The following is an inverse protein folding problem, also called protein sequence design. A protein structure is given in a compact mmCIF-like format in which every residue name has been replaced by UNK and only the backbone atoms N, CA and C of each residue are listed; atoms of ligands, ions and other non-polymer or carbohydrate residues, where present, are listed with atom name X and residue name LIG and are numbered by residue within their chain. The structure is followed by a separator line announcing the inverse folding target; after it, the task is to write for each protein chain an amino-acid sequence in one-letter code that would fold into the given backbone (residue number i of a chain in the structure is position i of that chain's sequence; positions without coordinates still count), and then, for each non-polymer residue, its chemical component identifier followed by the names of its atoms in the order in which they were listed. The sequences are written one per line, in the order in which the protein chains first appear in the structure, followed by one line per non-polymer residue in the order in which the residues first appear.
data_IF_220755804102
#
_entry.id   IF_220755804102
#
_cell.length_a   1.000
_cell.length_b   1.000
_cell.length_c   1.000
_cell.angle_alpha   90.00
_cell.angle_beta   90.00
_cell.angle_gamma   90.00
#
_symmetry.space_group_name_H-M   'P 1'
#
loop_
_entity.id
_entity.type
_entity.pdbx_description
1 polymer ?
#
# COMPACT_ATOMS: atom_id res chain seq x y z
N UNK A 1 -11.38 -7.69 -10.06
CA UNK A 1 -10.21 -8.80 -10.28
C UNK A 1 -9.65 -8.12 -9.12
N UNK A 2 -9.02 -9.08 -7.75
CA UNK A 2 -8.05 -8.54 -6.70
C UNK A 2 -7.14 -7.23 -7.03
N UNK A 3 -6.77 -7.30 -8.37
CA UNK A 3 -5.89 -6.55 -8.56
C UNK A 3 -6.41 -4.74 -8.86
N UNK A 4 -7.57 -5.20 -9.51
CA UNK A 4 -8.47 -3.64 -9.52
C UNK A 4 -9.13 -3.30 -7.67
N UNK A 5 -9.45 -4.52 -7.15
CA UNK A 5 -9.84 -3.90 -5.50
C UNK A 5 -8.76 -3.30 -4.85
N UNK A 6 -7.54 -3.55 -4.97
CA UNK A 6 -6.36 -2.93 -4.17
C UNK A 6 -6.05 -1.45 -5.19
N UNK A 7 -6.46 -1.72 -6.60
CA UNK A 7 -6.11 -0.28 -7.54
C UNK A 7 -7.65 0.78 -6.95
N UNK A 8 -8.30 0.49 -6.20
CA UNK A 8 -9.29 1.25 -5.95
C UNK A 8 -9.55 1.76 -4.42
N UNK A 9 -9.01 0.17 -3.97
CA UNK A 9 -8.53 1.48 -2.42
C UNK A 9 -7.00 1.97 -2.33
N UNK A 10 -6.09 1.79 -3.27
CA UNK A 10 -5.28 3.05 -3.60
C UNK A 10 -5.71 4.33 -3.82
N UNK A 11 -6.02 4.24 -4.39
CA UNK A 11 -7.18 6.14 -4.62
C UNK A 11 -8.07 6.40 -3.91
N UNK A 12 -8.87 5.29 -2.62
CA UNK A 12 -9.44 5.75 -1.94
C UNK A 12 -8.32 6.47 -0.36
N UNK A 13 -7.03 5.53 -0.43
CA UNK A 13 -6.27 5.95 0.23
C UNK A 13 -5.35 7.31 0.06
N UNK A 14 -5.09 7.55 -1.37
CA UNK A 14 -4.45 9.05 -1.81
C UNK A 14 -5.27 10.19 -1.60
N UNK A 15 -6.59 9.83 -1.32
CA UNK A 15 -7.87 10.70 -1.37
C UNK A 15 -7.70 11.46 0.24
N UNK A 16 -7.36 10.60 1.03
CA UNK A 16 -7.53 10.75 2.19
C UNK A 16 -6.21 11.47 3.04
N UNK A 17 -5.04 10.85 2.01
CA UNK A 17 -3.68 11.38 2.34
C UNK A 17 -3.59 13.21 1.49
N UNK A 18 -4.57 13.21 1.10
CA UNK A 18 -4.23 14.64 -0.17
C UNK A 18 -5.28 15.47 0.73
N UNK A 19 -6.08 14.94 1.65
CA UNK A 19 -7.29 15.63 2.60
C UNK A 19 -6.25 16.12 3.91
N UNK A 20 -5.68 15.07 4.27
CA UNK A 20 -4.64 15.09 5.51
C UNK A 20 -3.73 16.15 5.07
N UNK A 21 -2.69 16.76 3.98
CA UNK A 21 -1.66 17.43 3.34
C UNK A 21 -2.84 18.84 3.24
N UNK A 22 -4.43 18.90 3.18
CA UNK A 22 -4.72 19.94 2.97
C UNK A 22 -5.27 20.61 4.44
N UNK A 23 -5.36 19.72 5.10
CA UNK A 23 -5.85 19.75 6.90
C UNK A 23 -4.32 20.64 7.61
N UNK A 24 -3.31 20.16 6.74
CA UNK A 24 -1.45 20.46 7.64
C UNK A 24 -1.57 21.81 7.61
N UNK A 25 -2.08 22.48 5.85
CA UNK A 25 -1.36 23.58 5.36
C UNK A 25 -2.40 24.75 6.51
N UNK A 26 -4.05 24.10 6.48
CA UNK A 26 -4.82 25.05 7.11
C UNK A 26 -4.32 25.54 8.55
N UNK A 27 -4.17 24.12 9.44
CA UNK A 27 -3.39 24.14 10.59
C UNK A 27 -2.38 25.31 10.58
N UNK A 28 -1.10 25.27 9.66
CA UNK A 28 0.01 26.21 9.65
C UNK A 28 -0.83 27.50 9.61
N UNK A 29 -1.71 28.05 8.69
CA UNK A 29 -2.36 28.93 9.02
C UNK A 29 -3.01 29.18 10.37
N UNK A 30 -3.71 28.76 10.88
CA UNK A 30 -4.74 28.76 12.10
C UNK A 30 -3.24 29.39 13.36
N UNK A 31 -1.74 28.14 13.24
CA UNK A 31 -1.44 28.47 14.19
C UNK A 31 -0.62 29.54 14.24
N UNK A 32 -0.38 30.16 13.09
CA UNK A 32 0.41 31.62 13.03
C UNK A 32 -0.87 32.35 12.82
N UNK A 33 -1.79 32.32 12.94
CA UNK A 33 -2.98 33.70 13.46
C UNK A 33 -3.10 33.91 14.76
N UNK A 34 -2.89 32.36 15.15
CA UNK A 34 -3.33 32.32 16.87
C UNK A 34 -1.99 32.81 17.59
N UNK A 35 -0.71 33.59 17.36
CA UNK A 35 0.29 33.67 18.19
C UNK A 35 -0.14 35.00 19.01
N UNK A 36 -1.63 35.91 18.68
CA UNK A 36 -2.12 36.79 19.64
C UNK A 36 -3.09 35.97 20.47
N UNK A 37 -3.57 34.87 20.35
CA UNK A 37 -4.57 34.34 20.97
C UNK A 37 -4.27 33.71 22.43
N UNK A 38 -4.53 32.53 23.39
CA UNK A 38 -4.24 31.94 24.34
C UNK A 38 -3.37 31.04 24.18
N UNK A 39 -2.69 30.69 24.99
CA UNK A 39 -1.15 29.61 24.74
C UNK A 39 -2.56 28.12 24.98
N UNK A 40 -3.42 28.06 25.50
CA UNK A 40 -4.07 27.05 25.56
C UNK A 40 -4.91 26.52 23.53
N UNK A 41 -5.20 27.65 23.36
CA UNK A 41 -5.54 27.51 21.84
C UNK A 41 -4.76 27.31 20.63
N UNK A 42 -3.33 27.41 20.91
CA UNK A 42 -2.64 27.23 19.94
C UNK A 42 -1.61 25.68 20.15
N UNK A 43 -1.71 25.53 21.60
CA UNK A 43 -1.58 24.10 21.65
C UNK A 43 -2.49 22.94 21.32
N UNK A 44 -3.97 23.34 21.32
CA UNK A 44 -4.98 22.59 20.90
C UNK A 44 -4.61 22.11 19.65
N UNK A 45 -4.55 23.61 18.43
CA UNK A 45 -4.25 23.46 17.26
C UNK A 45 -2.77 22.44 17.14
N UNK A 46 -1.47 22.72 17.85
CA UNK A 46 -0.49 21.57 17.43
C UNK A 46 -0.51 20.34 17.71
N UNK A 47 -1.28 19.83 18.94
CA UNK A 47 -1.75 18.69 19.15
C UNK A 47 -2.72 18.18 17.96
N UNK A 48 -3.66 18.71 17.25
CA UNK A 48 -4.34 18.36 15.97
C UNK A 48 -3.43 18.38 14.68
N UNK A 49 -2.08 19.18 14.89
CA UNK A 49 -1.35 18.65 13.66
C UNK A 49 -0.60 17.64 13.69
N UNK A 50 0.45 17.63 14.60
CA UNK A 50 0.63 16.45 15.17
C UNK A 50 0.68 15.31 15.28
N UNK A 51 -1.09 15.28 15.57
CA UNK A 51 -1.67 13.91 15.15
C UNK A 51 -1.97 13.88 13.51
N UNK A 52 -2.37 14.52 12.59
CA UNK A 52 -2.32 14.30 11.05
C UNK A 52 -0.83 14.17 11.04
N UNK A 53 0.40 14.98 11.60
CA UNK A 53 1.37 14.43 11.18
C UNK A 53 1.94 13.16 10.84
N UNK A 54 1.32 11.96 12.08
CA UNK A 54 1.42 10.34 12.21
C UNK A 54 0.87 9.96 11.09
N UNK A 55 -0.78 10.21 11.49
CA UNK A 55 -1.49 9.23 10.63
C UNK A 55 -0.85 9.63 9.22
N UNK A 56 -0.72 10.66 8.38
CA UNK A 56 0.10 10.52 7.46
C UNK A 56 1.38 9.96 7.23
N UNK A 57 1.92 9.88 7.92
CA UNK A 57 3.25 8.81 7.74
C UNK A 57 2.80 7.52 8.16
N UNK A 58 2.04 7.40 8.66
CA UNK A 58 1.66 5.82 8.44
C UNK A 58 0.78 5.32 6.72
N UNK A 59 0.22 6.23 6.44
CA UNK A 59 -0.33 6.20 4.73
C UNK A 59 0.74 6.35 3.64
N UNK A 60 1.84 7.12 3.74
CA UNK A 60 3.07 7.66 2.94
C UNK A 60 4.13 8.05 3.32
N UNK A 61 5.39 7.76 2.57
CA UNK A 61 6.34 8.22 2.93
C UNK A 61 6.45 9.31 3.23
N UNK A 62 6.51 10.33 4.29
CA UNK A 62 6.50 11.65 4.29
C UNK A 62 7.92 11.85 5.06
N UNK A 63 8.61 13.02 5.06
CA UNK A 63 9.90 13.76 5.85
C UNK A 63 9.23 15.24 5.88
N UNK A 64 9.08 15.22 7.49
CA UNK A 64 8.54 17.09 7.67
C UNK A 64 9.89 17.82 8.69
N UNK A 65 9.72 19.18 8.83
CA UNK A 65 10.61 19.65 9.76
C UNK A 65 9.32 21.32 10.05
N UNK A 66 9.83 21.31 11.23
CA UNK A 66 9.13 22.49 11.98
C UNK A 66 10.00 23.36 11.53
N UNK A 67 9.39 24.72 11.38
CA UNK A 67 10.20 25.99 11.06
C UNK A 67 10.31 27.33 12.39
N UNK A 68 10.20 28.08 11.85
CA UNK A 68 10.02 29.72 12.63
C UNK A 68 8.30 29.31 13.03
N UNK A 69 8.00 29.83 13.98
CA UNK A 69 6.64 29.96 14.88
C UNK A 69 5.55 28.98 14.53
N UNK A 70 5.98 27.39 14.56
CA UNK A 70 5.67 26.64 14.78
C UNK A 70 5.01 25.73 13.15
N UNK A 71 5.23 26.32 12.41
CA UNK A 71 4.52 26.14 10.70
C UNK A 71 5.90 24.79 10.51
N UNK A 72 4.85 23.72 10.01
CA UNK A 72 5.58 22.90 9.32
C UNK A 72 5.54 22.76 8.29
N UNK A 73 6.80 22.10 7.45
CA UNK A 73 6.79 21.71 5.83
C UNK A 73 6.92 20.40 5.61
N UNK A 74 6.17 19.94 4.95
CA UNK A 74 6.12 18.36 4.65
C UNK A 74 6.27 18.13 3.24
N UNK A 75 7.39 17.26 3.16
CA UNK A 75 8.45 16.97 1.38
C UNK A 75 7.55 15.48 1.94
N UNK A 76 7.28 14.71 0.84
CA UNK A 76 6.78 13.61 0.08
C UNK A 76 7.60 13.19 -0.58
N UNK A 77 7.07 11.72 -1.34
CA UNK A 77 8.20 10.83 -1.97
C UNK A 77 8.61 11.64 -3.26
N UNK A 78 9.78 11.41 -3.53
CA UNK A 78 10.66 12.42 -4.78
C UNK A 78 11.01 13.64 -4.27
N UNK A 79 11.37 13.97 -3.14
CA UNK A 79 11.02 15.35 -2.69
C UNK A 79 10.10 16.62 -3.64
N UNK A 80 8.97 15.39 -3.47
CA UNK A 80 7.59 16.26 -3.56
C UNK A 80 7.51 17.23 -2.51
N UNK A 81 7.10 18.83 -3.11
CA UNK A 81 6.79 19.41 -1.41
C UNK A 81 5.28 19.42 -1.70
N UNK A 82 4.72 19.08 -0.41
CA UNK A 82 3.26 18.35 -0.02
C UNK A 82 2.65 19.61 0.83
N UNK A 83 3.24 20.12 1.97
CA UNK A 83 3.00 21.57 2.43
C UNK A 83 4.28 22.36 2.13
N UNK A 84 3.87 23.59 1.79
CA UNK A 84 4.70 25.07 2.57
C UNK A 84 3.95 25.93 3.14
N UNK A 85 3.61 26.19 4.66
CA UNK A 85 3.15 27.03 5.11
C UNK A 85 1.79 27.14 5.05
N UNK A 86 1.18 28.09 4.68
CA UNK A 86 -0.63 27.96 3.72
C UNK A 86 -0.55 26.81 2.66
N UNK A 87 0.30 26.43 2.02
CA UNK A 87 0.02 26.10 0.66
C UNK A 87 0.08 24.41 0.27
N UNK A 88 -0.55 23.79 -0.48
CA UNK A 88 -0.34 22.29 -0.31
C UNK A 88 -0.63 21.98 -1.65
N UNK A 89 -0.21 20.91 -2.03
CA UNK A 89 0.22 19.77 -3.07
C UNK A 89 -1.18 18.93 -3.37
N UNK A 90 -1.88 18.62 -4.14
CA UNK A 90 -2.82 18.11 -4.00
C UNK A 90 -2.09 16.72 -4.43
N UNK A 91 -2.73 15.49 -3.62
CA UNK A 91 -2.18 13.91 -4.52
C UNK A 91 -3.21 13.42 -4.90
N UNK A 92 -2.90 12.97 -6.17
CA UNK A 92 -4.04 12.50 -6.78
C UNK A 92 -3.70 10.82 -7.46
N UNK A 93 -4.58 10.59 -8.09
CA UNK A 93 -4.33 9.27 -8.93
C UNK A 93 -4.68 9.39 -10.71
N UNK A 94 -3.28 9.14 -10.89
CA UNK A 94 -3.87 8.98 -12.92
C UNK A 94 -3.47 7.20 -13.67
N UNK A 95 -4.25 7.58 -14.19
CA UNK A 95 -4.21 6.21 -15.43
C UNK A 95 -2.70 5.95 -15.68
N UNK A 96 -2.33 5.12 -15.45
CA UNK A 96 -0.77 4.55 -15.93
C UNK A 96 -0.86 4.62 -17.64
N UNK A 97 -0.30 4.87 -18.31
CA UNK A 97 -0.75 4.94 -19.70
C UNK A 97 -0.68 3.64 -21.00
N UNK A 98 -0.27 2.71 -20.26
CA UNK A 98 -0.25 1.28 -20.84
C UNK A 98 -1.67 0.54 -19.95
N UNK A 99 -1.99 0.83 -18.60
CA UNK A 99 -2.73 0.04 -18.02
C UNK A 99 -4.11 0.67 -17.12
N UNK A 100 -5.05 -0.50 -16.47
CA UNK A 100 -6.25 -0.22 -16.12
C UNK A 100 -5.94 0.63 -14.58
N UNK A 101 -4.38 0.58 -13.93
CA UNK A 101 -4.12 0.90 -13.12
C UNK A 101 -3.46 2.37 -12.16
N UNK A 102 -4.15 2.55 -11.52
CA UNK A 102 -3.54 4.25 -10.87
C UNK A 102 -1.70 4.20 -10.31
N UNK A 103 -1.46 5.51 -11.49
CA UNK A 103 -0.41 6.14 -10.80
C UNK A 103 -0.75 7.00 -9.85
N UNK A 104 0.14 6.79 -8.54
CA UNK A 104 -0.03 7.83 -7.40
C UNK A 104 0.87 9.38 -8.18
N UNK A 105 0.11 10.44 -8.41
CA UNK A 105 0.69 11.70 -8.48
C UNK A 105 0.97 12.87 -7.72
N UNK A 106 1.89 13.82 -7.50
CA UNK A 106 1.80 14.72 -6.76
C UNK A 106 1.71 16.08 -7.49
N UNK A 107 0.45 16.91 -7.82
CA UNK A 107 0.28 18.34 -8.33
C UNK A 107 0.64 19.45 -7.98
N UNK A 108 1.95 19.74 -7.96
CA UNK A 108 2.55 21.06 -7.92
C UNK A 108 2.06 22.23 -8.21
N UNK A 109 0.51 22.59 -8.00
CA UNK A 109 -0.12 23.80 -8.69
C UNK A 109 -0.28 23.92 -10.38
N UNK A 110 -1.25 24.53 -10.73
CA UNK A 110 -1.47 24.78 -12.36
C UNK A 110 0.02 24.54 -13.77
N UNK A 111 1.20 24.74 -12.60
CA UNK A 111 2.55 25.29 -13.76
C UNK A 111 2.93 24.30 -14.03
N UNK A 112 3.16 23.06 -12.91
CA UNK A 112 4.00 22.04 -13.19
C UNK A 112 3.10 20.84 -13.42
N UNK A 113 4.36 19.79 -14.18
CA UNK A 113 3.73 18.63 -14.85
C UNK A 113 3.68 17.62 -13.44
N UNK A 114 2.39 16.95 -13.81
CA UNK A 114 2.52 15.83 -12.58
C UNK A 114 3.90 14.76 -11.77
N UNK A 115 4.41 15.01 -10.59
CA UNK A 115 5.10 14.18 -10.46
C UNK A 115 4.78 12.84 -10.29
N UNK A 116 4.96 11.58 -10.70
CA UNK A 116 4.71 10.61 -10.23
C UNK A 116 5.12 9.95 -9.49
N UNK A 117 4.77 9.44 -8.02
CA UNK A 117 5.40 9.01 -7.24
C UNK A 117 5.05 7.38 -6.52
N UNK A 118 4.38 7.09 -7.66
CA UNK A 118 3.99 5.12 -7.27
C UNK A 118 5.14 4.80 -6.73
N UNK A 119 6.40 4.67 -7.25
CA UNK A 119 7.80 3.72 -6.91
C UNK A 119 8.76 4.41 -5.90
N UNK A 120 8.30 5.58 -6.09
CA UNK A 120 9.38 6.71 -5.19
C UNK A 120 8.65 6.68 -3.89
N UNK A 121 7.62 6.09 -3.53
CA UNK A 121 6.89 6.24 -2.05
C UNK A 121 7.51 4.72 -1.47
N UNK A 122 8.06 4.85 -0.68
CA UNK A 122 8.99 3.22 -0.05
C UNK A 122 8.14 2.39 1.25
N UNK A 123 7.58 3.88 1.91
CA UNK A 123 6.99 3.59 3.13
C UNK A 123 5.51 3.75 3.21
N UNK A 124 4.62 3.23 4.26
CA UNK A 124 3.60 3.47 4.62
C UNK A 124 2.71 2.36 3.97
N UNK A 125 1.32 2.61 4.09
CA UNK A 125 0.38 1.90 3.42
C UNK A 125 0.44 1.67 2.53
N UNK A 126 0.42 2.66 1.48
CA UNK A 126 -0.05 2.87 -0.20
C UNK A 126 1.53 2.17 -0.51
N UNK A 127 2.39 2.19 -0.32
CA UNK A 127 3.90 1.36 -0.60
C UNK A 127 3.39 0.03 -0.97
N UNK A 128 2.85 -0.46 0.11
CA UNK A 128 2.64 -1.99 0.46
C UNK A 128 1.57 -2.30 -0.18
N UNK A 129 0.22 -1.52 -0.58
CA UNK A 129 -0.38 -1.90 -1.70
C UNK A 129 0.04 -1.51 -2.70
N UNK A 130 0.46 -0.84 -3.16
CA UNK A 130 1.57 -1.26 -4.42
C UNK A 130 2.54 -2.26 -5.02
N UNK A 131 2.98 -2.83 -3.76
CA UNK A 131 4.40 -4.14 -4.18
C UNK A 131 3.07 -4.99 -3.88
N UNK A 132 2.17 -5.19 -3.33
CA UNK A 132 1.30 -6.29 -3.57
C UNK A 132 0.43 -6.36 -4.98
N UNK A 133 0.18 -5.13 -5.70
CA UNK A 133 -0.83 -5.19 -6.92
C UNK A 133 -0.15 -5.03 -7.60
N UNK A 134 1.41 -4.40 -7.47
CA UNK A 134 2.37 -4.69 -9.27
C UNK A 134 3.28 -5.47 -8.96
N UNK A 135 3.70 -6.51 -7.95
CA UNK A 135 4.49 -6.88 -7.43
C UNK A 135 3.90 -8.83 -7.32
N UNK A 136 3.23 -8.99 -6.37
CA UNK A 136 3.31 -10.19 -5.20
C UNK A 136 2.21 -10.67 -6.29
N UNK A 137 0.88 -9.88 -6.42
CA UNK A 137 -0.05 -10.79 -7.64
C UNK A 137 0.42 -11.07 -8.83
N UNK A 138 1.17 -10.43 -9.59
CA UNK A 138 1.55 -10.33 -10.78
C UNK A 138 2.65 -12.22 -10.78
N UNK A 139 3.14 -11.97 -9.82
CA UNK A 139 4.38 -12.82 -9.71
C UNK A 139 3.39 -14.60 -9.33
N UNK A 140 1.76 -14.38 -8.47
CA UNK A 140 1.44 -15.58 -8.56
C UNK A 140 0.72 -15.79 -9.49
N UNK A 141 0.15 -15.04 -10.66
CA UNK A 141 -0.96 -14.91 -11.55
C UNK A 141 0.48 -15.97 -12.96
N UNK A 142 1.77 -15.13 -12.86
CA UNK A 142 2.37 -15.88 -13.99
C UNK A 142 3.19 -17.23 -13.54
N UNK A 143 3.03 -17.39 -12.11
CA UNK A 143 3.68 -18.99 -11.63
C UNK A 143 2.19 -19.63 -12.48
N UNK A 144 0.72 -19.31 -11.90
CA UNK A 144 -0.45 -20.14 -11.94
C UNK A 144 -0.02 -20.40 -13.53
N UNK A 145 -0.09 -19.60 -13.86
CA UNK A 145 -0.11 -19.29 -15.97
C UNK A 145 0.65 -20.43 -16.52
N UNK A 146 1.76 -20.37 -16.08
CA UNK A 146 2.85 -21.21 -16.49
C UNK A 146 2.74 -22.97 -16.17
N UNK A 147 2.52 -23.21 -15.23
CA UNK A 147 2.18 -24.28 -14.47
C UNK A 147 1.00 -24.66 -15.43
N UNK A 148 -0.46 -24.29 -15.70
CA UNK A 148 -1.68 -24.29 -16.20
C UNK A 148 -1.14 -24.87 -17.57
N UNK A 149 -0.53 -23.71 -18.42
CA UNK A 149 0.45 -23.67 -19.93
C UNK A 149 1.20 -25.10 -19.91
N UNK A 150 2.17 -25.47 -18.91
CA UNK A 150 2.76 -26.93 -19.04
C UNK A 150 1.79 -28.10 -18.97
N UNK A 151 0.84 -27.93 -18.33
CA UNK A 151 -0.08 -29.17 -17.75
C UNK A 151 -1.04 -29.12 -18.99
N UNK A 152 -1.42 -28.41 -19.34
CA UNK A 152 -1.74 -28.20 -21.12
C UNK A 152 -1.15 -28.55 -21.90
N UNK A 153 -0.22 -28.46 -22.20
CA UNK A 153 0.78 -28.51 -23.13
C UNK A 153 1.30 -29.75 -22.84
N UNK A 154 1.77 -30.62 -21.91
CA UNK A 154 2.28 -31.83 -21.79
C UNK A 154 1.09 -32.92 -22.38
N UNK A 155 -0.16 -32.89 -21.80
CA UNK A 155 -1.03 -33.60 -21.98
C UNK A 155 -1.75 -33.46 -23.21
N UNK A 156 -1.45 -31.89 -24.21
CA UNK A 156 -2.13 -31.89 -25.62
C UNK A 156 -0.60 -32.73 -26.44
N UNK A 157 0.59 -32.94 -26.32
CA UNK A 157 1.30 -33.51 -27.08
C UNK A 157 1.24 -35.13 -26.68
N UNK A 158 1.40 -35.62 -26.07
CA UNK A 158 0.58 -37.03 -25.77
C UNK A 158 -0.57 -36.88 -26.39
N UNK A 159 -2.01 -36.23 -26.11
CA UNK A 159 -3.09 -36.50 -26.65
C UNK A 159 -2.93 -36.41 -28.69
N UNK A 160 -2.63 -35.46 -28.70
CA UNK A 160 -2.28 -35.59 -30.25
C UNK A 160 -1.93 -36.50 -30.61
N UNK A 161 -0.85 -37.35 -30.41
CA UNK A 161 0.11 -38.61 -30.69
C UNK A 161 -1.69 -39.60 -30.60
N UNK A 162 -2.36 -39.34 -30.51
CA UNK A 162 -3.10 -40.51 -30.11
C UNK A 162 -4.47 -41.16 -31.07
N UNK A 163 -5.14 -41.90 -30.85
CA UNK A 163 -6.36 -42.25 -32.02
C UNK A 163 -7.49 -42.46 -30.63
N UNK A 164 -8.67 -42.01 -30.60
CA UNK A 164 -9.67 -42.20 -30.27
C UNK A 164 -10.42 -43.81 -30.40
N UNK A 165 -11.63 -43.86 -30.19
CA UNK A 165 -12.36 -44.96 -30.41
C UNK A 165 -13.51 -44.57 -31.30
N UNK A 166 -14.10 -45.63 -31.43
CA UNK A 166 -15.24 -45.56 -33.09
C UNK A 166 -15.24 -45.05 -33.96
N UNK A 167 -16.67 -43.77 -33.95
CA UNK A 167 -16.39 -43.04 -35.24
C UNK A 167 -15.12 -41.64 -34.97
N UNK A 168 -13.99 -41.72 -34.07
CA UNK A 168 -12.91 -41.09 -33.69
C UNK A 168 -11.72 -41.85 -33.99
N UNK A 169 -11.71 -43.15 -34.78
CA UNK A 169 -10.27 -43.93 -34.56
C UNK A 169 -9.22 -43.65 -35.49
N UNK A 170 -9.75 -42.57 -36.42
CA UNK A 170 -8.86 -41.76 -37.49
C UNK A 170 -8.81 -40.20 -36.97
N UNK A 171 -9.19 -39.67 -35.59
CA UNK A 171 -8.68 -38.10 -35.17
C UNK A 171 -8.04 -38.68 -34.34
N UNK A 172 -6.39 -37.36 -34.82
CA UNK A 172 -5.21 -37.34 -34.78
C UNK A 172 -4.94 -36.21 -34.42
N UNK A 173 -3.84 -35.43 -33.64
CA UNK A 173 -3.38 -34.27 -33.75
C UNK A 173 -4.64 -33.11 -32.79
N UNK A 174 -5.50 -33.81 -32.20
CA UNK A 174 -6.73 -33.01 -31.45
C UNK A 174 -5.60 -32.52 -30.18
N UNK A 175 -5.84 -31.35 -30.09
CA UNK A 175 -5.39 -31.49 -28.14
C UNK A 175 -6.43 -31.44 -27.32
N UNK A 176 -6.20 -31.62 -26.18
CA UNK A 176 -7.66 -32.65 -25.07
C UNK A 176 -7.60 -30.87 -24.32
N UNK A 177 -6.90 -30.41 -24.25
CA UNK A 177 -7.38 -28.61 -23.59
C UNK A 177 -7.18 -27.59 -24.61
N UNK A 178 -7.78 -26.61 -24.72
CA UNK A 178 -7.43 -25.40 -25.36
C UNK A 178 -7.01 -24.77 -24.61
N UNK A 179 -5.79 -23.92 -25.19
CA UNK A 179 -4.93 -23.09 -24.82
C UNK A 179 -5.08 -21.71 -25.21
N UNK A 180 -4.89 -20.58 -24.05
CA UNK A 180 -5.38 -19.13 -25.02
C UNK A 180 -3.54 -19.32 -25.33
N UNK A 181 -3.51 -18.29 -26.54
CA UNK A 181 -2.69 -17.95 -27.43
C UNK A 181 -1.52 -16.60 -26.30
N UNK A 182 -2.78 -16.23 -25.41
CA UNK A 182 -1.94 -15.16 -24.10
C UNK A 182 -1.29 -15.60 -23.39
N UNK A 183 0.25 -15.80 -22.69
CA UNK A 183 0.32 -16.42 -21.88
C UNK A 183 0.15 -15.88 -20.08
N UNK A 184 -0.33 -14.47 -20.15
CA UNK A 184 -0.43 -14.03 -19.37
C UNK A 184 -2.54 -14.59 -19.02
N UNK A 185 -3.07 -15.23 -19.15
CA UNK A 185 -4.50 -15.25 -18.86
C UNK A 185 -4.65 -17.24 -19.64
N UNK A 186 -3.73 -18.02 -19.46
CA UNK A 186 -3.87 -19.57 -19.49
C UNK A 186 -4.49 -20.30 -18.64
N UNK A 187 -4.16 -19.53 -17.10
CA UNK A 187 -5.17 -20.92 -16.41
C UNK A 187 -6.29 -20.58 -16.52
N UNK A 188 -6.92 -18.77 -16.27
CA UNK A 188 -8.14 -18.56 -16.58
C UNK A 188 -8.81 -18.98 -17.29
N UNK A 189 -8.00 -19.38 -18.77
CA UNK A 189 -8.96 -19.46 -20.12
C UNK A 189 -9.05 -21.04 -20.22
N UNK A 190 -8.40 -21.73 -19.64
CA UNK A 190 -8.22 -23.28 -20.00
C UNK A 190 -9.22 -23.77 -19.95
N UNK A 191 -9.72 -24.74 -20.98
CA UNK A 191 -11.06 -25.28 -20.88
C UNK A 191 -10.46 -26.60 -21.81
N UNK A 192 -11.07 -27.89 -21.67
CA UNK A 192 -11.34 -28.89 -22.36
C UNK A 192 -11.53 -28.60 -23.61
N UNK A 193 -11.29 -29.53 -24.93
CA UNK A 193 -12.02 -29.11 -26.36
C UNK A 193 -13.15 -30.07 -26.33
N UNK A 194 -14.23 -29.10 -27.08
CA UNK A 194 -15.50 -29.53 -27.19
C UNK A 194 -15.88 -30.93 -27.66
N UNK A 195 -15.36 -31.58 -28.51
CA UNK A 195 -15.41 -32.95 -29.03
C UNK A 195 -14.99 -33.84 -27.50
N UNK A 196 -14.06 -33.95 -26.86
CA UNK A 196 -13.38 -34.39 -25.80
C UNK A 196 -14.42 -34.54 -24.82
N UNK A 197 -15.43 -32.83 -24.06
CA UNK A 197 -16.37 -33.26 -23.85
C UNK A 197 -17.48 -34.06 -23.84
N UNK A 198 -17.94 -33.89 -25.08
CA UNK A 198 -19.30 -33.98 -25.97
C UNK A 198 -19.08 -35.79 -25.84
N UNK A 199 -17.52 -36.24 -25.97
CA UNK A 199 -17.61 -38.18 -26.07
C UNK A 199 -16.17 -38.11 -25.63
N UNK A 200 -16.78 -39.28 -24.86
CA UNK A 200 -15.59 -40.01 -24.25
C UNK A 200 -14.58 -40.68 -25.31
N UNK A 201 -15.25 -40.88 -26.19
CA UNK A 201 -14.58 -41.68 -27.75
C UNK A 201 -13.75 -41.13 -28.32
N UNK A 202 -13.93 -39.50 -27.60
CA UNK A 202 -12.78 -38.76 -28.79
C UNK A 202 -11.76 -38.42 -27.98
N UNK A 203 -11.54 -39.09 -27.05
CA UNK A 203 -10.40 -39.15 -25.84
C UNK A 203 -9.58 -39.78 -26.84
N UNK A 204 -8.16 -39.49 -27.11
CA UNK A 204 -7.32 -39.88 -28.35
C UNK A 204 -5.97 -40.57 -27.20
N UNK A 205 -6.50 -41.84 -26.67
CA UNK A 205 -5.42 -42.77 -25.79
C UNK A 205 -4.70 -43.56 -26.37
N UNK A 206 -5.57 -44.16 -27.41
CA UNK A 206 -4.85 -45.89 -28.42
C UNK A 206 -3.41 -45.01 -28.86
N UNK A 207 -2.28 -46.25 -28.73
CA UNK A 207 -1.27 -45.63 -29.85
C UNK A 207 -1.34 -46.07 -31.12
N UNK A 208 -2.38 -46.84 -31.78
CA UNK A 208 -2.41 -47.10 -32.63
C UNK A 208 -3.90 -47.18 -33.54
N UNK A 209 -4.48 -46.94 -34.41
CA UNK A 209 -5.86 -47.05 -34.75
C UNK A 209 -6.67 -47.77 -34.65
N UNK A 210 -7.96 -48.13 -34.41
CA UNK A 210 -8.69 -49.56 -34.28
C UNK A 210 -8.13 -50.37 -33.15
N UNK A 211 -7.73 -50.13 -32.28
CA UNK A 211 -7.28 -50.71 -31.17
C UNK A 211 -7.88 -50.62 -29.36
N UNK A 212 -9.35 -51.39 -29.58
CA UNK A 212 -10.14 -50.79 -28.72
C UNK A 212 -9.29 -52.00 -27.38
N UNK A 213 -8.81 -51.45 -26.08
CA UNK A 213 -8.24 -51.39 -25.57
C UNK A 213 -7.00 -50.97 -24.62
N UNK A 214 -6.41 -50.73 -25.80
CA UNK A 214 -4.76 -50.22 -25.81
C UNK A 214 -4.50 -48.85 -25.00
N UNK A 215 -4.02 -48.49 -24.02
CA UNK A 215 -3.37 -47.64 -23.15
C UNK A 215 -2.64 -47.13 -22.72
N UNK A 216 -1.48 -47.16 -23.99
CA UNK A 216 -0.28 -46.85 -24.16
C UNK A 216 -0.20 -45.60 -23.85
N UNK A 217 -0.82 -44.51 -24.30
CA UNK A 217 -0.49 -43.18 -24.13
C UNK A 217 -1.11 -42.82 -22.75
N UNK A 218 -2.58 -43.04 -22.04
CA UNK A 218 -3.04 -43.18 -20.62
C UNK A 218 -1.55 -43.45 -20.15
N UNK A 219 -0.79 -44.33 -19.83
CA UNK A 219 0.26 -44.41 -19.13
C UNK A 219 1.35 -43.85 -19.19
N UNK A 220 1.34 -42.80 -20.52
CA UNK A 220 2.24 -41.69 -20.51
C UNK A 220 2.11 -40.62 -20.32
N UNK A 221 0.21 -40.31 -20.08
CA UNK A 221 -0.38 -39.37 -19.50
C UNK A 221 -0.22 -38.96 -17.70
N UNK A 222 -0.20 -40.64 -17.50
CA UNK A 222 0.02 -41.18 -16.00
C UNK A 222 1.60 -40.54 -15.43
N UNK A 223 2.45 -40.45 -16.10
CA UNK A 223 3.57 -40.84 -15.92
C UNK A 223 4.01 -39.27 -16.30
N UNK A 224 3.62 -38.34 -16.52
CA UNK A 224 3.95 -36.79 -16.57
C UNK A 224 3.83 -36.47 -15.17
N UNK A 225 3.32 -36.56 -14.17
CA UNK A 225 3.29 -36.61 -13.06
C UNK A 225 4.57 -36.16 -12.30
N UNK A 226 5.36 -37.35 -13.00
CA UNK A 226 7.04 -37.95 -12.48
C UNK A 226 8.04 -36.94 -13.38
N UNK A 227 7.65 -36.28 -14.22
CA UNK A 227 8.31 -35.88 -15.64
C UNK A 227 8.53 -34.14 -15.30
N UNK A 228 9.74 -34.14 -15.46
CA UNK A 228 10.32 -32.31 -15.76
C UNK A 228 9.93 -31.63 -16.86
N UNK A 229 8.58 -31.31 -16.84
CA UNK A 229 8.00 -30.54 -17.89
C UNK A 229 8.29 -28.90 -17.44
N UNK A 230 8.38 -28.50 -16.22
CA UNK A 230 8.78 -27.25 -15.50
C UNK A 230 10.43 -27.16 -15.65
N UNK A 231 10.80 -26.79 -17.09
CA UNK A 231 12.78 -27.34 -17.12
C UNK A 231 12.93 -28.18 -15.72
N UNK A 232 13.77 -27.81 -14.93
CA UNK A 232 14.34 -29.16 -14.36
C UNK A 232 13.57 -29.97 -13.22
N UNK A 233 12.07 -29.17 -13.23
CA UNK A 233 11.40 -29.25 -11.90
C UNK A 233 9.90 -30.25 -12.48
N UNK A 234 9.63 -30.96 -11.76
CA UNK A 234 8.09 -31.42 -12.48
C UNK A 234 6.92 -30.41 -11.64
N UNK A 235 5.64 -30.93 -12.34
CA UNK A 235 4.46 -29.99 -11.86
C UNK A 235 4.60 -29.89 -10.29
N UNK A 236 4.48 -31.05 -9.70
CA UNK A 236 4.07 -31.24 -8.02
C UNK A 236 5.94 -29.59 -7.74
N UNK A 237 6.70 -29.94 -8.36
CA UNK A 237 7.93 -29.29 -7.36
C UNK A 237 7.65 -28.28 -7.68
N UNK A 238 7.35 -27.59 -9.00
CA UNK A 238 7.28 -26.14 -9.38
C UNK A 238 5.99 -25.38 -8.23
N UNK A 239 4.77 -26.30 -8.41
CA UNK A 239 3.96 -25.85 -7.31
C UNK A 239 4.20 -25.64 -6.38
N UNK A 240 5.18 -27.16 -5.26
CA UNK A 240 5.11 -26.79 -3.72
C UNK A 240 6.02 -25.62 -3.69
N UNK A 241 7.38 -25.15 -4.74
CA UNK A 241 8.31 -24.56 -4.67
C UNK A 241 7.30 -23.04 -4.96
N UNK A 242 6.99 -22.75 -5.31
CA UNK A 242 6.25 -21.12 -5.39
C UNK A 242 5.29 -21.14 -4.25
N UNK A 243 4.68 -21.93 -3.78
CA UNK A 243 3.89 -21.66 -2.52
C UNK A 243 4.53 -21.41 -1.24
N UNK A 244 5.66 -22.75 -1.24
CA UNK A 244 6.56 -22.28 -0.30
C UNK A 244 7.09 -20.56 -0.50
N UNK A 245 7.54 -20.76 -1.54
CA UNK A 245 8.39 -18.89 -1.46
C UNK A 245 7.08 -17.96 -1.14
N UNK A 246 6.31 -17.87 -1.28
CA UNK A 246 4.95 -17.31 -1.44
C UNK A 246 4.65 -16.92 0.24
N UNK A 247 4.37 -18.07 1.07
CA UNK A 247 4.11 -18.83 2.51
C UNK A 247 5.35 -18.17 3.23
N UNK A 248 6.45 -18.03 2.81
CA UNK A 248 7.51 -17.61 3.37
C UNK A 248 8.09 -16.34 3.61
N UNK A 249 7.57 -15.50 2.00
CA UNK A 249 7.24 -13.77 2.27
C UNK A 249 6.13 -13.74 3.40
N UNK A 250 5.14 -14.67 3.20
CA UNK A 250 4.10 -14.12 4.33
C UNK A 250 4.70 -13.90 5.76
N UNK A 251 5.40 -15.21 5.99
CA UNK A 251 5.76 -15.37 7.50
C UNK A 251 6.64 -14.21 7.49
N UNK A 252 7.77 -13.67 6.69
CA UNK A 252 8.98 -12.94 6.85
C UNK A 252 8.10 -11.24 6.95
N UNK A 253 7.20 -11.34 6.27
CA UNK A 253 6.58 -10.18 6.68
C UNK A 253 5.37 -9.93 7.83
N UNK A 254 4.97 -10.60 8.16
CA UNK A 254 4.27 -10.92 9.35
C UNK A 254 5.08 -10.82 10.70
N UNK A 255 6.52 -11.16 10.66
CA UNK A 255 7.53 -11.04 11.87
C UNK A 255 8.17 -9.60 11.82
N UNK A 256 8.25 -9.13 10.19
CA UNK A 256 9.07 -7.77 10.20
C UNK A 256 7.74 -6.84 10.80
N UNK A 257 6.18 -7.00 10.40
CA UNK A 257 5.54 -5.99 10.94
C UNK A 257 5.07 -6.17 12.49
N UNK A 258 5.52 -7.34 13.26
CA UNK A 258 5.30 -7.83 14.55
C UNK A 258 6.65 -6.56 15.15
N UNK A 259 7.82 -7.06 14.76
CA UNK A 259 9.15 -6.45 14.66
C UNK A 259 8.98 -4.51 15.20
N UNK A 260 8.19 -3.70 13.61
CA UNK A 260 7.54 -2.56 13.88
C UNK A 260 6.81 -2.60 14.74
N UNK A 261 5.57 -2.87 14.94
CA UNK A 261 4.81 -2.89 15.99
C UNK A 261 5.49 -2.94 17.22
N UNK A 262 5.98 -3.45 17.64
CA UNK A 262 6.74 -3.87 18.78
C UNK A 262 7.97 -2.50 19.18
N UNK A 263 8.89 -2.03 17.82
CA UNK A 263 9.47 -0.60 18.01
C UNK A 263 8.39 0.42 18.36
N UNK A 264 7.43 0.90 17.57
CA UNK A 264 6.50 2.08 17.32
C UNK A 264 5.85 1.55 19.04
N UNK A 265 5.67 0.86 19.49
CA UNK A 265 5.17 0.88 20.98
C UNK A 265 6.44 1.41 21.77
N UNK A 266 7.28 0.69 21.78
CA UNK A 266 8.39 1.23 22.64
C UNK A 266 8.69 2.79 21.84
N UNK A 267 8.85 3.32 21.41
CA UNK A 267 9.13 4.70 20.72
C UNK A 267 7.88 5.52 21.69
N UNK A 268 6.40 5.25 21.60
CA UNK A 268 5.74 5.81 22.01
C UNK A 268 5.76 5.83 23.26
N UNK A 269 6.04 4.61 24.39
CA UNK A 269 6.17 4.89 25.64
C UNK A 269 7.61 5.90 26.00
N UNK A 270 8.66 5.94 25.09
CA UNK A 270 9.87 7.09 25.33
C UNK A 270 9.02 8.32 25.27
N UNK A 271 8.38 8.54 24.38
CA UNK A 271 7.97 9.63 23.59
C UNK A 271 6.94 10.22 24.95
N UNK A 272 5.46 9.46 25.63
CA UNK A 272 4.95 9.97 26.52
C UNK A 272 5.44 9.68 27.69
N UNK A 273 6.87 9.48 28.35
CA UNK A 273 7.91 9.77 29.26
C UNK A 273 8.86 10.61 29.48
N UNK A 274 8.68 11.88 28.20
CA UNK A 274 9.46 12.93 27.63
C UNK A 274 8.52 14.40 27.42
N UNK A 275 7.40 13.81 27.20
CA UNK A 275 6.29 14.55 26.56
C UNK A 275 5.26 14.64 27.52
N UNK A 276 5.11 13.81 28.58
CA UNK A 276 4.61 13.66 29.87
C UNK A 276 4.70 14.86 30.86
N UNK A 277 4.23 16.33 30.24
CA UNK A 277 4.32 16.96 30.93
C UNK A 277 3.68 17.01 32.31
N UNK A 278 4.68 17.44 33.76
CA UNK A 278 3.99 17.20 34.81
C UNK A 278 2.97 18.38 35.37
N UNK A 279 2.28 17.93 35.36
CA UNK A 279 0.98 18.72 36.16
C UNK A 279 1.68 19.81 36.72
N UNK A 280 2.76 18.95 37.99
CA UNK A 280 3.41 20.32 39.08
C UNK A 280 4.14 21.15 37.78
N UNK A 281 4.48 20.82 36.62
CA UNK A 281 5.34 21.97 35.96
C UNK A 281 4.31 23.20 35.20
N UNK A 282 3.16 22.65 35.18
CA UNK A 282 1.92 23.54 34.34
C UNK A 282 1.69 24.47 35.60
N UNK A 283 1.39 23.50 36.89
CA UNK A 283 1.26 24.28 37.83
C UNK A 283 2.17 25.06 38.49
N UNK A 284 3.42 24.91 38.43
CA UNK A 284 4.17 25.66 39.08
C UNK A 284 4.59 27.18 37.62
N UNK A 285 4.23 26.95 36.70
CA UNK A 285 4.32 27.95 35.75
C UNK A 285 2.99 29.14 36.09
N UNK A 286 1.99 28.39 36.06
CA UNK A 286 0.57 28.87 36.62
C UNK A 286 0.88 29.79 37.56
N UNK A 287 1.34 28.97 38.93
CA UNK A 287 1.82 29.91 40.44
C UNK A 287 2.78 31.36 40.14
N UNK A 288 3.38 30.84 38.91
CA UNK A 288 4.59 32.24 38.28
C UNK A 288 4.03 32.87 37.81
N UNK A 289 2.88 33.28 36.72
CA UNK A 289 2.12 34.12 36.53
C UNK A 289 1.39 34.41 36.98
N UNK A 290 0.27 34.23 38.34
CA UNK A 290 -0.41 34.38 39.12
C UNK A 290 0.42 35.14 39.98
N UNK A 291 1.45 35.15 40.52
CA UNK A 291 2.77 35.63 41.33
C UNK A 291 3.17 36.88 40.51
N UNK A 292 3.50 36.59 39.43
CA UNK A 292 3.69 37.89 38.54
C UNK A 292 2.47 38.95 38.48
N UNK A 293 1.84 38.72 38.21
CA UNK A 293 0.92 39.66 37.98
C UNK A 293 -0.10 39.88 39.37
N UNK A 294 0.22 39.44 40.29
CA UNK A 294 -0.37 40.11 41.46
C UNK A 294 0.99 41.20 41.75
N UNK A 295 1.89 40.68 41.50
CA UNK A 295 3.38 41.91 41.96
C UNK A 295 2.63 43.18 40.74
N UNK A 296 2.95 42.71 39.51
CA UNK A 296 2.85 44.05 38.99
C UNK A 296 1.43 44.72 38.77
N UNK A 297 0.05 44.40 39.64
CA UNK A 297 -1.04 44.80 40.30
C UNK A 297 -0.87 45.25 41.42
N UNK A 298 0.33 44.94 42.70
CA UNK A 298 0.83 45.91 43.65
C UNK A 298 1.67 47.29 43.26
N UNK A 299 2.14 47.01 42.24
CA UNK A 299 3.32 48.17 41.63
C UNK A 299 2.30 49.48 41.07
N UNK A 300 1.00 48.91 40.06
CA UNK A 300 -0.06 49.85 39.94
C UNK A 300 -1.05 50.53 41.25
N UNK A 301 -1.24 49.83 42.08
CA UNK A 301 -1.60 50.56 42.97
C UNK A 301 -1.14 51.36 43.67
N UNK A 302 0.56 50.70 43.70
CA UNK A 302 1.88 51.77 44.65
C UNK A 302 1.85 53.20 43.75
N UNK A 303 1.60 53.08 42.57
CA UNK A 303 1.96 54.16 41.26
C UNK A 303 0.92 54.88 41.72
N UNK A 304 -0.44 54.66 41.43
CA UNK A 304 -1.38 54.97 41.88
C UNK A 304 -1.80 55.61 43.30
N UNK A 305 -1.42 55.47 44.34
CA UNK A 305 -1.56 56.03 45.44
C UNK A 305 -0.27 57.32 45.47
N UNK A 306 0.67 57.17 44.77
CA UNK A 306 1.97 57.98 44.71
C UNK A 306 1.15 59.46 43.88
N UNK A 307 0.48 58.65 42.86
CA UNK A 307 -0.10 59.93 42.11
C UNK A 307 -1.21 60.09 43.18
N UNK A 308 -1.46 60.09 43.63
CA UNK A 308 -3.01 60.72 44.71
C UNK A 308 -2.45 61.45 45.72
N UNK A 309 -0.76 61.50 46.14
CA UNK A 309 -0.20 61.92 46.99
C UNK A 309 0.38 62.91 46.49
N UNK A 310 1.22 63.03 45.23
CA UNK A 310 1.10 63.98 44.23
C UNK A 310 0.20 65.14 43.61
N UNK A 311 -0.78 64.34 43.52
CA UNK A 311 -1.93 65.45 43.53
C UNK A 311 -2.31 66.03 44.63
N UNK A 312 -2.66 65.50 46.24
CA UNK A 312 -2.81 65.73 47.15
C UNK A 312 -2.07 67.18 47.27
N UNK A 313 -0.78 66.86 47.23
CA UNK A 313 0.34 68.22 47.22
C UNK A 313 0.39 69.42 46.41
N UNK A 314 -0.06 69.33 45.78
CA UNK A 314 -0.36 70.10 44.59
C UNK A 314 -1.57 71.18 45.02
N UNK A 315 -2.72 71.05 46.06
CA UNK A 315 -3.53 72.69 46.30
C UNK A 315 -3.09 72.95 47.76
#
# INVERSE_FOLDING_TARGET
THRDDINNRIAGEVSEASAMVEEIAKLNIAIKGAETSSSKEVSDLLDQQDKILRELTQKMDISYYRGDQGMVVVRGPAETLLVDRGSFAKIDVSRAGDGNLYDIVVLDGAAYKPTVVTHENKRGRLAGMVEVRDRVVPNLLDSNNKMAGAFAGSINAIHREGFGLKNYQETTGRNFFEVSGNPDDIASTLKMDDLVIESANAISVAASPNAPGDNVLVNNMLRLREQKVMGDATLNDYYANYVGVFGLDLVRTQQTKDADDTLIRNLNARRDSVAGVSMDEEATNLLKWQANFTASSKVITTVDEMIETVLQMKR
#
